data_IF_170547964169
#
_entry.id   IF_170547964169
#
_cell.length_a   1.000
_cell.length_b   1.000
_cell.length_c   1.000
_cell.angle_alpha   90.00
_cell.angle_beta   90.00
_cell.angle_gamma   90.00
#
_symmetry.space_group_name_H-M   'P 1'
#
loop_
_entity.id
_entity.type
_entity.pdbx_description
1 polymer ?
#
# COMPACT_ATOMS: atom_id res chain seq x y z
N UNK A 1 22.27 14.43 1.67
CA UNK A 1 22.08 14.23 2.98
C UNK A 1 21.38 15.76 3.36
N UNK A 2 20.41 15.84 3.90
CA UNK A 2 19.21 16.61 4.28
C UNK A 2 19.74 16.66 6.02
N UNK A 3 20.63 18.23 6.18
CA UNK A 3 20.74 18.47 7.57
C UNK A 3 20.17 18.13 8.63
N UNK A 4 20.22 17.25 9.51
CA UNK A 4 19.30 16.70 10.99
C UNK A 4 19.31 17.92 11.23
N UNK A 5 18.47 18.81 11.83
CA UNK A 5 18.96 19.21 13.03
C UNK A 5 19.83 19.12 14.34
N UNK A 6 20.44 20.40 14.99
CA UNK A 6 21.69 19.35 16.42
C UNK A 6 20.41 18.37 17.08
N UNK A 7 21.08 17.32 17.51
CA UNK A 7 20.30 16.53 18.55
C UNK A 7 20.61 17.25 19.47
N UNK A 8 19.20 17.15 20.50
CA UNK A 8 18.35 17.52 21.63
C UNK A 8 19.31 18.19 22.64
N UNK A 9 19.53 18.83 23.76
CA UNK A 9 20.18 18.88 24.99
C UNK A 9 20.09 17.36 26.00
N UNK A 10 20.80 16.63 26.53
CA UNK A 10 20.32 15.58 27.02
C UNK A 10 19.45 15.65 28.25
N UNK A 11 18.64 16.64 28.38
CA UNK A 11 17.76 16.74 29.90
C UNK A 11 16.18 16.81 30.58
N UNK A 12 15.88 16.38 28.82
CA UNK A 12 13.90 15.78 28.77
C UNK A 12 13.91 14.67 29.79
N UNK A 13 14.65 13.99 29.74
CA UNK A 13 14.36 12.41 30.08
C UNK A 13 13.83 12.15 31.62
N UNK A 14 14.34 13.55 32.27
CA UNK A 14 14.17 13.77 33.58
C UNK A 14 12.51 14.44 33.94
N UNK A 15 12.01 14.62 32.58
CA UNK A 15 10.66 15.46 33.02
C UNK A 15 9.33 14.39 32.98
N UNK A 16 8.68 14.40 34.18
CA UNK A 16 7.29 13.82 33.84
C UNK A 16 6.35 13.53 32.48
N UNK A 17 6.38 12.65 31.99
CA UNK A 17 5.70 12.44 30.34
C UNK A 17 4.34 13.39 30.87
N UNK A 18 3.47 13.60 31.60
CA UNK A 18 2.45 14.54 31.78
C UNK A 18 2.56 15.73 31.89
N UNK A 19 3.65 16.43 31.91
CA UNK A 19 4.25 17.70 32.05
C UNK A 19 5.09 18.29 30.58
N UNK A 20 5.39 16.99 29.99
CA UNK A 20 6.01 17.14 28.44
C UNK A 20 4.83 17.01 27.76
N UNK A 21 3.85 16.60 27.62
CA UNK A 21 2.34 16.63 27.06
C UNK A 21 1.53 17.97 27.26
N UNK A 22 1.28 18.52 28.32
CA UNK A 22 0.61 19.89 28.70
C UNK A 22 2.09 20.96 28.03
N UNK A 23 2.79 20.74 28.31
CA UNK A 23 4.01 21.89 27.53
C UNK A 23 3.52 21.51 25.99
N UNK A 24 3.92 20.97 25.33
CA UNK A 24 3.52 20.76 23.89
C UNK A 24 2.15 20.97 23.26
N UNK A 25 1.33 20.70 24.34
CA UNK A 25 -0.12 21.20 23.80
C UNK A 25 -0.23 22.53 24.02
N UNK A 26 0.55 23.47 25.21
CA UNK A 26 0.07 24.36 25.28
C UNK A 26 1.37 25.37 24.25
N UNK A 27 2.35 24.79 23.34
CA UNK A 27 2.92 25.55 22.34
C UNK A 27 2.47 25.53 21.06
N UNK A 28 1.74 23.90 20.83
CA UNK A 28 1.00 23.93 19.37
C UNK A 28 -1.11 24.80 19.67
N UNK A 29 -1.10 25.11 20.34
CA UNK A 29 -2.51 26.23 21.08
C UNK A 29 -1.99 27.58 20.83
N UNK A 30 -0.43 27.60 21.71
CA UNK A 30 -0.06 29.22 20.94
C UNK A 30 0.09 29.47 19.67
N UNK A 31 0.98 28.40 19.22
CA UNK A 31 1.66 28.60 17.71
C UNK A 31 0.16 28.80 17.18
N UNK A 32 -1.04 27.98 16.78
CA UNK A 32 -2.24 27.93 16.21
C UNK A 32 -2.85 29.34 16.59
N UNK A 33 -2.79 30.25 17.47
CA UNK A 33 -3.40 31.64 17.90
C UNK A 33 -2.25 32.34 17.45
N UNK A 34 -1.26 32.30 17.47
CA UNK A 34 -0.23 32.97 16.51
C UNK A 34 -0.51 33.63 15.66
N UNK A 35 -1.00 31.95 14.34
CA UNK A 35 -0.48 32.26 12.82
C UNK A 35 -2.28 32.78 12.52
N UNK A 36 -3.28 32.30 13.42
CA UNK A 36 -4.50 32.46 13.26
C UNK A 36 -4.74 34.46 13.45
N UNK A 37 -3.50 34.70 14.06
CA UNK A 37 -4.03 36.50 14.45
C UNK A 37 -3.22 37.20 13.17
N UNK A 38 -2.53 36.74 12.70
CA UNK A 38 -1.39 37.17 11.24
C UNK A 38 -2.06 38.12 10.13
N UNK A 39 -3.69 37.28 10.10
CA UNK A 39 -4.43 38.09 8.97
C UNK A 39 -4.73 37.14 7.78
N UNK A 40 -4.24 35.49 7.98
CA UNK A 40 -4.48 34.39 7.40
C UNK A 40 -6.14 34.25 7.45
N UNK A 41 -6.19 32.91 6.69
CA UNK A 41 -7.79 32.07 7.57
C UNK A 41 -7.30 31.50 8.63
N UNK A 42 -8.32 31.34 9.09
CA UNK A 42 -7.62 31.04 10.31
C UNK A 42 -7.21 29.24 10.42
N UNK A 43 -6.19 29.02 11.45
CA UNK A 43 -5.12 27.77 11.60
C UNK A 43 -6.26 26.81 11.95
N UNK A 44 -6.71 25.45 11.25
CA UNK A 44 -6.96 24.49 11.65
C UNK A 44 -6.79 23.41 12.43
N UNK A 45 -6.89 22.82 13.63
CA UNK A 45 -6.31 22.26 14.55
C UNK A 45 -6.65 20.38 13.84
N UNK A 46 -5.80 19.71 13.85
CA UNK A 46 -6.85 18.56 13.41
C UNK A 46 -5.85 17.42 14.54
N UNK A 47 -6.71 16.38 15.34
CA UNK A 47 -6.01 15.96 16.54
C UNK A 47 -6.34 14.35 15.97
N UNK A 48 -5.04 13.63 16.18
CA UNK A 48 -4.98 11.90 16.63
C UNK A 48 -4.49 11.59 17.37
N UNK A 49 -4.51 10.33 17.81
CA UNK A 49 -4.11 9.61 18.98
C UNK A 49 -2.54 9.91 19.41
N UNK A 50 -1.54 10.38 18.37
CA UNK A 50 -0.51 10.19 18.14
C UNK A 50 0.53 11.71 17.69
N UNK A 51 -0.68 12.14 17.34
CA UNK A 51 0.02 13.63 16.75
C UNK A 51 -1.12 14.85 16.55
N UNK A 52 -0.53 16.33 16.71
CA UNK A 52 -1.28 17.43 16.42
C UNK A 52 -1.06 18.19 14.67
N UNK A 53 -1.82 17.92 14.19
CA UNK A 53 -1.21 18.30 12.37
C UNK A 53 -1.93 19.81 12.64
N UNK A 54 -1.60 21.41 12.34
CA UNK A 54 -1.44 22.54 12.19
C UNK A 54 -1.81 22.73 10.58
N UNK A 55 -2.67 22.98 10.46
CA UNK A 55 -3.14 23.54 8.59
C UNK A 55 -3.25 24.45 8.53
N UNK A 56 -1.99 25.61 8.38
CA UNK A 56 -2.06 26.86 7.55
C UNK A 56 -2.76 26.95 6.12
N UNK A 57 -2.50 28.53 5.89
CA UNK A 57 -3.46 28.50 4.44
C UNK A 57 -2.27 27.75 3.29
N UNK A 58 -1.24 27.26 3.42
CA UNK A 58 -0.91 26.84 2.04
C UNK A 58 0.18 25.93 2.59
N UNK A 59 0.60 25.49 4.43
CA UNK A 59 1.37 24.15 4.94
C UNK A 59 0.81 23.36 5.90
N UNK A 60 0.96 22.52 6.23
CA UNK A 60 0.75 21.66 7.13
C UNK A 60 1.93 21.41 8.22
N UNK A 61 1.38 21.41 9.70
CA UNK A 61 2.88 21.10 10.82
C UNK A 61 2.28 19.94 11.76
N UNK A 62 3.54 18.85 11.36
CA UNK A 62 3.24 17.75 12.33
C UNK A 62 3.55 17.64 13.44
N UNK A 63 3.17 17.70 14.38
CA UNK A 63 3.67 17.49 15.62
C UNK A 63 3.29 16.05 16.21
N UNK A 64 4.72 15.46 17.12
CA UNK A 64 4.72 13.59 17.58
C UNK A 64 3.98 14.63 19.15
N UNK A 65 2.82 14.06 19.63
CA UNK A 65 2.66 14.06 21.00
C UNK A 65 3.31 13.23 21.74
N UNK A 66 3.85 13.88 23.31
CA UNK A 66 4.48 13.51 24.34
C UNK A 66 4.08 11.98 25.01
N UNK A 67 3.95 11.12 24.14
CA UNK A 67 3.05 9.75 24.60
C UNK A 67 3.78 8.23 24.37
N UNK A 68 3.50 6.84 25.41
CA UNK A 68 4.33 6.10 25.45
C UNK A 68 2.73 5.34 25.33
N UNK A 69 3.04 4.69 23.98
CA UNK A 69 2.05 3.12 23.67
C UNK A 69 2.92 2.08 23.85
N UNK A 70 2.27 1.03 24.48
CA UNK A 70 2.99 -0.93 23.86
C UNK A 70 3.31 -0.54 22.85
N UNK A 71 3.28 0.23 21.54
CA UNK A 71 4.00 -0.23 19.87
C UNK A 71 4.75 1.15 19.65
N UNK A 72 4.69 2.35 20.54
CA UNK A 72 5.54 3.64 20.08
C UNK A 72 6.24 4.03 21.21
N UNK A 73 7.04 4.64 21.22
CA UNK A 73 7.69 5.80 22.84
C UNK A 73 7.99 7.17 21.56
N UNK A 74 7.33 8.39 22.22
CA UNK A 74 7.66 9.86 21.90
C UNK A 74 7.67 10.44 23.07
N UNK A 75 7.66 9.63 24.31
CA UNK A 75 8.13 10.59 25.19
C UNK A 75 9.50 11.47 25.67
N UNK A 76 10.77 11.48 25.04
CA UNK A 76 10.91 12.02 24.40
C UNK A 76 11.82 13.27 23.48
N UNK A 77 11.76 14.39 23.69
CA UNK A 77 12.32 15.21 22.68
C UNK A 77 12.93 14.95 21.45
N UNK A 78 14.00 13.83 21.96
CA UNK A 78 14.93 12.85 21.17
C UNK A 78 13.94 12.04 20.15
N UNK A 79 13.45 11.74 21.29
CA UNK A 79 12.39 10.06 20.33
C UNK A 79 11.52 11.07 19.26
N UNK A 80 11.21 12.16 19.38
CA UNK A 80 9.86 13.23 18.60
C UNK A 80 11.12 13.43 17.81
N UNK A 81 12.34 14.35 17.56
CA UNK A 81 13.17 14.53 16.36
C UNK A 81 13.15 13.39 15.31
N UNK A 82 13.33 12.17 16.34
CA UNK A 82 13.86 11.08 15.42
C UNK A 82 12.95 10.41 14.76
N UNK A 83 11.87 10.57 15.08
CA UNK A 83 10.12 9.94 14.62
C UNK A 83 9.69 11.30 13.38
N UNK A 84 10.16 12.61 13.60
CA UNK A 84 9.77 13.49 12.80
C UNK A 84 10.93 13.15 11.46
N UNK A 85 12.17 13.01 11.31
CA UNK A 85 13.07 12.59 10.66
C UNK A 85 12.76 11.37 9.72
N UNK A 86 12.48 10.45 10.62
CA UNK A 86 12.21 8.59 10.03
C UNK A 86 10.75 9.10 9.14
N UNK A 87 9.83 9.93 9.79
CA UNK A 87 8.36 10.17 8.61
C UNK A 87 9.03 10.73 7.62
N UNK A 88 9.66 12.18 7.76
CA UNK A 88 10.36 12.89 6.72
C UNK A 88 11.11 11.95 5.84
N UNK A 89 11.70 10.80 5.77
CA UNK A 89 12.93 10.13 5.56
C UNK A 89 11.80 9.47 4.35
N UNK A 90 11.17 8.41 5.19
CA UNK A 90 10.14 7.53 4.74
C UNK A 90 8.98 7.89 3.39
N UNK A 91 8.43 8.83 3.63
CA UNK A 91 7.59 9.38 2.92
C UNK A 91 8.00 10.54 2.17
N UNK A 92 9.37 11.09 2.08
CA UNK A 92 9.94 11.66 0.39
C UNK A 92 10.06 11.03 -0.59
N UNK A 93 9.71 9.53 -0.19
CA UNK A 93 9.92 8.18 -1.51
C UNK A 93 8.85 8.40 -2.33
N UNK A 94 7.80 8.44 -1.59
CA UNK A 94 6.19 8.60 -2.55
C UNK A 94 5.90 9.69 -2.60
N UNK A 95 6.28 10.74 -1.82
CA UNK A 95 5.41 12.23 -2.57
C UNK A 95 6.41 13.34 -1.69
N UNK A 96 8.08 13.55 -2.70
CA UNK A 96 8.67 14.15 -2.30
C UNK A 96 8.55 16.05 -2.25
N UNK A 97 7.37 16.13 -3.13
CA UNK A 97 6.95 17.45 -3.21
C UNK A 97 5.93 18.01 -2.04
N UNK A 98 5.33 16.85 -1.45
CA UNK A 98 4.55 17.27 0.07
C UNK A 98 5.18 17.19 1.06
N UNK A 99 6.33 16.37 1.46
CA UNK A 99 7.58 16.50 2.70
C UNK A 99 8.55 17.37 2.69
N UNK A 100 8.26 18.85 3.15
CA UNK A 100 9.40 19.71 3.28
C UNK A 100 10.83 19.78 3.47
N UNK A 101 10.68 19.52 5.09
CA UNK A 101 11.33 19.49 6.30
C UNK A 101 11.05 18.92 7.45
N UNK A 102 11.94 18.52 8.83
CA UNK A 102 11.43 19.08 10.00
C UNK A 102 11.71 20.58 10.92
N UNK A 103 11.23 21.08 11.05
CA UNK A 103 11.18 22.36 11.54
C UNK A 103 11.30 22.10 13.25
N UNK A 104 12.34 22.90 13.85
CA UNK A 104 12.61 23.11 15.24
C UNK A 104 11.77 24.11 15.79
N UNK A 105 11.39 24.58 16.90
CA UNK A 105 10.47 25.37 17.24
C UNK A 105 11.50 26.06 18.90
N UNK A 106 11.80 27.28 18.88
CA UNK A 106 12.61 27.73 20.21
C UNK A 106 11.53 28.46 20.54
N UNK A 107 12.22 29.08 21.93
CA UNK A 107 11.77 30.00 22.77
C UNK A 107 11.26 29.83 24.01
N UNK A 108 10.17 29.98 24.12
CA UNK A 108 9.36 29.44 25.57
C UNK A 108 7.78 29.18 24.87
N UNK A 109 7.24 28.21 25.69
CA UNK A 109 5.87 27.72 25.34
C UNK A 109 4.54 28.47 25.14
N UNK A 110 4.73 29.82 25.70
CA UNK A 110 4.05 30.94 25.61
C UNK A 110 4.57 32.19 24.24
N UNK A 111 5.48 31.96 23.98
CA UNK A 111 5.83 32.54 22.62
C UNK A 111 7.01 31.40 21.63
N UNK A 112 6.70 30.53 21.24
CA UNK A 112 7.29 29.72 20.40
C UNK A 112 7.65 30.03 19.16
N UNK A 113 8.55 30.05 17.81
CA UNK A 113 9.20 30.01 17.12
C UNK A 113 10.04 29.25 16.31
N UNK A 114 9.57 29.67 14.82
CA UNK A 114 10.26 28.47 14.24
C UNK A 114 11.92 28.57 13.86
N UNK A 115 12.44 29.99 13.92
CA UNK A 115 13.57 30.93 14.21
C UNK A 115 13.97 31.20 15.54
N UNK A 116 15.08 30.92 15.86
CA UNK A 116 15.30 31.96 17.41
C UNK A 116 16.75 31.03 18.03
N UNK A 117 16.53 32.08 18.96
CA UNK A 117 18.22 31.86 19.98
C UNK A 117 17.60 31.03 21.21
N UNK A 118 18.31 29.64 21.46
CA UNK A 118 17.59 29.18 23.05
C UNK A 118 17.79 27.69 22.37
N UNK A 119 17.00 27.09 23.35
CA UNK A 119 16.93 25.29 23.71
C UNK A 119 16.02 25.24 22.27
N UNK A 120 15.80 24.08 21.78
CA UNK A 120 14.92 23.43 21.15
C UNK A 120 13.92 23.02 21.91
N UNK A 121 12.16 22.92 21.84
CA UNK A 121 11.27 23.01 22.65
C UNK A 121 10.29 21.93 22.27
N UNK A 122 10.24 21.73 20.44
CA UNK A 122 9.41 20.84 19.75
C UNK A 122 10.16 20.81 18.76
N UNK A 123 9.89 20.03 17.69
CA UNK A 123 10.14 19.15 16.02
C UNK A 123 8.51 19.08 15.34
N UNK A 124 8.50 19.62 14.19
CA UNK A 124 7.25 19.54 13.77
C UNK A 124 7.68 19.02 12.30
N UNK A 125 7.24 17.94 11.51
CA UNK A 125 7.04 17.67 9.64
C UNK A 125 6.31 18.79 9.05
N UNK A 126 6.97 19.36 8.65
CA UNK A 126 6.29 20.51 7.32
C UNK A 126 6.09 19.56 6.47
N UNK A 127 4.91 20.46 6.01
CA UNK A 127 4.62 19.52 4.52
C UNK A 127 3.62 20.82 3.97
N UNK A 128 3.64 20.62 2.73
CA UNK A 128 2.20 21.53 1.95
C UNK A 128 0.87 21.05 2.08
N UNK A 129 0.03 22.25 2.23
CA UNK A 129 -1.22 22.11 2.38
C UNK A 129 -2.07 21.20 1.28
N UNK A 130 -3.14 20.17 0.98
CA UNK A 130 -3.35 19.54 0.19
C UNK A 130 -4.93 19.59 0.64
N UNK A 131 -5.72 19.68 -0.84
CA UNK A 131 -7.33 19.82 -0.26
C UNK A 131 -7.94 18.58 0.62
N UNK A 132 -8.72 18.45 1.33
CA UNK A 132 -9.10 17.18 2.01
C UNK A 132 -9.92 16.26 0.60
N UNK A 133 -10.61 17.37 -0.11
CA UNK A 133 -11.19 16.34 -1.45
C UNK A 133 -10.65 16.01 -2.43
N UNK A 134 -8.69 16.40 -2.42
CA UNK A 134 -7.88 15.79 -3.03
C UNK A 134 -7.58 14.04 -2.16
N UNK A 135 -7.95 13.42 -1.46
CA UNK A 135 -8.09 11.85 -0.67
C UNK A 135 -8.44 11.19 -0.97
N UNK A 136 -7.94 10.22 -1.75
CA UNK A 136 -9.18 9.11 -2.27
C UNK A 136 -10.20 8.27 -1.60
N UNK A 137 -10.46 8.52 -0.21
CA UNK A 137 -11.35 7.98 0.05
C UNK A 137 -12.66 9.21 0.38
N UNK A 138 -12.31 10.38 0.31
CA UNK A 138 -13.20 11.64 0.21
C UNK A 138 -13.95 11.53 -1.27
N UNK A 139 -12.80 11.84 -2.40
CA UNK A 139 -12.83 11.58 -3.56
C UNK A 139 -13.68 10.33 -4.41
N UNK A 140 -14.13 8.96 -3.52
CA UNK A 140 -14.73 7.57 -3.51
C UNK A 140 -16.24 8.62 -3.10
N UNK A 141 -16.05 8.85 -1.70
CA UNK A 141 -17.28 9.40 -1.13
C UNK A 141 -17.99 10.38 -2.32
N UNK A 142 -17.27 10.97 -2.88
CA UNK A 142 -17.70 12.10 -3.98
C UNK A 142 -18.30 11.77 -5.25
N UNK A 143 -17.88 10.56 -5.41
CA UNK A 143 -17.94 9.58 -7.02
C UNK A 143 -17.19 10.59 -7.92
N UNK A 144 -16.21 11.04 -7.61
CA UNK A 144 -15.09 11.61 -8.12
C UNK A 144 -13.92 10.73 -8.41
N UNK A 145 -13.39 9.61 -7.85
CA UNK A 145 -12.34 9.05 -8.36
C UNK A 145 -12.46 8.23 -9.36
N UNK A 146 -11.58 8.29 -10.60
CA UNK A 146 -11.67 8.14 -11.49
C UNK A 146 -10.65 6.44 -12.12
N UNK A 147 -11.32 6.12 -12.67
CA UNK A 147 -10.11 4.62 -13.20
C UNK A 147 -8.83 4.86 -13.48
N UNK A 148 -8.54 6.14 -14.00
CA UNK A 148 -7.44 6.37 -14.57
C UNK A 148 -6.37 6.97 -13.38
N UNK A 149 -6.48 7.16 -11.94
CA UNK A 149 -6.07 7.95 -11.21
C UNK A 149 -5.51 6.79 -10.25
N UNK A 150 -6.63 5.99 -10.24
CA UNK A 150 -6.58 4.16 -9.62
C UNK A 150 -5.09 3.54 -10.43
N UNK A 151 -5.42 3.02 -11.41
CA UNK A 151 -4.20 2.81 -12.21
C UNK A 151 -2.93 3.47 -12.51
N UNK A 152 -3.03 4.69 -12.51
CA UNK A 152 -1.85 5.48 -12.25
C UNK A 152 -0.84 5.51 -11.03
N UNK A 153 -1.74 5.44 -9.31
CA UNK A 153 -1.76 5.01 -8.13
C UNK A 153 -0.74 3.60 -8.40
N UNK A 154 -1.30 2.77 -8.65
CA UNK A 154 -1.64 1.29 -8.76
C UNK A 154 0.21 1.30 -9.28
N UNK A 155 0.54 1.56 -10.27
CA UNK A 155 1.81 1.75 -11.30
C UNK A 155 3.14 2.32 -10.65
N UNK A 156 2.41 3.84 -9.55
CA UNK A 156 3.53 4.54 -9.21
C UNK A 156 3.91 3.70 -7.78
N UNK A 157 3.04 2.88 -7.10
CA UNK A 157 3.60 1.54 -5.72
C UNK A 157 4.13 1.01 -6.79
N UNK A 158 3.98 0.50 -7.74
CA UNK A 158 4.98 -1.14 -7.96
C UNK A 158 6.15 -0.51 -8.72
N UNK A 159 6.33 0.89 -8.76
CA UNK A 159 7.62 1.40 -9.38
C UNK A 159 8.24 1.61 -7.73
N UNK A 160 7.57 2.53 -7.15
CA UNK A 160 7.79 2.41 -5.22
C UNK A 160 8.76 1.07 -5.12
N UNK A 161 7.91 0.08 -4.94
CA UNK A 161 8.55 -1.14 -4.46
C UNK A 161 9.29 -1.77 -5.28
N UNK A 162 9.86 -1.20 -6.50
CA UNK A 162 10.75 -1.68 -7.21
C UNK A 162 12.20 -1.62 -6.88
N UNK A 163 12.18 -0.12 -6.19
CA UNK A 163 13.07 0.36 -5.83
C UNK A 163 13.52 0.25 -5.00
N UNK A 164 12.29 0.22 -3.75
CA UNK A 164 12.33 0.27 -2.19
C UNK A 164 13.63 -0.73 -1.64
N UNK A 165 14.01 -0.58 -0.94
CA UNK A 165 15.32 -1.19 0.04
C UNK A 165 14.84 -2.73 0.27
N UNK A 166 16.31 -3.63 -0.08
CA UNK A 166 15.55 -5.17 -0.22
C UNK A 166 15.82 -5.61 1.60
N UNK A 167 15.20 -6.55 2.12
CA UNK A 167 15.46 -7.08 2.80
C UNK A 167 16.47 -8.20 3.21
N UNK A 168 17.41 -8.11 3.97
CA UNK A 168 18.53 -9.12 3.81
C UNK A 168 17.61 -10.40 4.70
N UNK A 169 18.46 -11.56 4.41
CA UNK A 169 17.76 -13.03 5.24
C UNK A 169 18.32 -12.90 6.90
N UNK A 170 18.81 -12.20 6.88
CA UNK A 170 19.66 -11.81 8.56
C UNK A 170 18.96 -10.48 9.36
N UNK A 171 17.93 -10.06 8.99
CA UNK A 171 16.90 -9.65 8.90
C UNK A 171 15.59 -10.09 9.65
N UNK A 172 15.09 -9.79 10.78
CA UNK A 172 14.06 -10.70 11.51
C UNK A 172 12.91 -10.20 9.93
N UNK A 173 12.98 -9.43 9.59
CA UNK A 173 11.42 -9.02 8.55
C UNK A 173 11.43 -10.20 7.28
N UNK A 174 9.66 -10.32 7.50
CA UNK A 174 9.33 -11.22 6.47
C UNK A 174 9.75 -12.60 7.12
N UNK A 175 9.93 -13.08 7.47
CA UNK A 175 10.09 -14.16 8.09
C UNK A 175 8.76 -15.40 8.08
N UNK A 176 9.06 -16.08 7.96
CA UNK A 176 7.04 -16.73 7.37
C UNK A 176 6.67 -16.79 8.96
N UNK A 177 7.93 -17.35 10.03
CA UNK A 177 7.33 -17.40 11.64
C UNK A 177 6.66 -15.44 11.89
N UNK A 178 7.48 -14.73 11.72
CA UNK A 178 7.34 -13.06 12.36
C UNK A 178 6.15 -12.65 11.57
N UNK A 179 5.91 -12.84 9.92
CA UNK A 179 4.74 -12.92 9.52
C UNK A 179 3.53 -13.47 10.21
N UNK A 180 3.63 -14.91 10.39
CA UNK A 180 2.48 -15.54 11.24
C UNK A 180 1.87 -14.81 12.23
N UNK A 181 3.37 -14.41 13.16
CA UNK A 181 3.41 -13.76 14.80
C UNK A 181 2.65 -12.41 14.93
N UNK A 182 2.83 -11.61 13.81
CA UNK A 182 1.93 -10.41 13.37
C UNK A 182 0.70 -10.41 12.79
N UNK A 183 0.51 -11.14 12.24
CA UNK A 183 -1.41 -11.39 12.14
C UNK A 183 -1.90 -12.46 12.98
N UNK A 184 -1.31 -12.97 13.83
CA UNK A 184 -2.12 -13.70 14.94
C UNK A 184 -2.04 -12.60 15.74
N UNK A 185 -1.24 -11.86 16.53
CA UNK A 185 -0.84 -10.73 17.53
C UNK A 185 -2.57 -9.53 17.37
N UNK A 186 -2.11 -9.56 15.26
CA UNK A 186 -3.56 -8.33 15.11
C UNK A 186 -4.56 -9.30 15.76
N UNK A 187 -5.15 -10.37 15.28
CA UNK A 187 -6.45 -11.27 15.84
C UNK A 187 -6.85 -11.09 16.96
N UNK A 188 -5.79 -11.64 17.79
CA UNK A 188 -5.83 -11.41 18.76
C UNK A 188 -6.63 -10.24 19.77
N UNK A 189 -5.69 -9.43 19.57
CA UNK A 189 -6.14 -8.21 19.71
C UNK A 189 -7.35 -7.47 19.12
N UNK A 190 -7.71 -8.08 18.00
CA UNK A 190 -9.52 -7.48 17.34
C UNK A 190 -10.00 -8.47 18.07
N UNK A 191 -9.45 -9.67 18.63
CA UNK A 191 -10.85 -10.56 19.97
C UNK A 191 -11.02 -10.32 21.05
N UNK A 192 -9.63 -9.06 21.59
CA UNK A 192 -10.01 -8.49 22.70
C UNK A 192 -10.74 -7.53 22.62
N UNK A 193 -10.76 -7.04 21.29
CA UNK A 193 -12.18 -5.94 21.26
C UNK A 193 -13.86 -6.19 21.74
N UNK A 194 -13.96 -7.81 22.27
CA UNK A 194 -15.19 -8.61 21.89
C UNK A 194 -15.20 -8.88 20.60
N UNK A 195 -14.85 -8.29 19.21
CA UNK A 195 -15.31 -8.40 17.98
C UNK A 195 -15.41 -10.34 17.69
N UNK A 196 -16.09 -10.31 17.71
CA UNK A 196 -16.75 -12.01 16.58
C UNK A 196 -15.34 -12.28 15.57
N UNK A 197 -14.25 -13.31 15.73
CA UNK A 197 -13.65 -13.41 14.94
C UNK A 197 -12.80 -14.38 14.98
N UNK A 198 -13.34 -15.48 15.63
CA UNK A 198 -12.66 -16.92 15.90
C UNK A 198 -12.36 -18.00 14.66
N UNK A 199 -13.30 -17.75 13.69
CA UNK A 199 -13.51 -17.99 12.52
C UNK A 199 -12.39 -17.77 11.29
N UNK A 200 -11.83 -16.62 11.44
CA UNK A 200 -11.25 -15.60 10.90
C UNK A 200 -9.73 -15.79 11.31
N UNK A 201 -9.73 -16.18 13.01
CA UNK A 201 -8.42 -17.15 13.75
C UNK A 201 -8.18 -17.92 13.17
N UNK A 202 -9.20 -19.15 12.86
CA UNK A 202 -8.63 -20.95 13.05
C UNK A 202 -8.36 -20.53 11.31
N UNK A 203 -8.90 -19.65 10.58
CA UNK A 203 -8.67 -19.70 9.02
C UNK A 203 -7.32 -19.59 8.77
N UNK A 204 -6.49 -18.29 9.52
CA UNK A 204 -5.10 -17.32 9.47
C UNK A 204 -4.13 -18.20 9.66
N UNK A 205 -4.56 -19.21 10.69
CA UNK A 205 -3.21 -20.41 11.31
C UNK A 205 -3.32 -21.15 10.32
N UNK A 206 -4.31 -21.84 9.68
CA UNK A 206 -4.03 -22.85 8.89
C UNK A 206 -3.33 -22.09 7.65
N UNK A 207 -3.42 -20.76 7.08
CA UNK A 207 -3.14 -20.28 5.95
C UNK A 207 -1.52 -19.93 6.11
N UNK A 208 -1.59 -19.67 7.11
CA UNK A 208 -0.02 -19.47 7.66
C UNK A 208 0.94 -20.36 7.69
N UNK A 209 0.42 -21.70 7.64
CA UNK A 209 0.98 -23.25 7.71
C UNK A 209 1.51 -23.17 6.26
N UNK A 210 0.18 -23.46 5.61
CA UNK A 210 0.81 -23.44 4.35
C UNK A 210 1.42 -22.86 3.17
N UNK A 211 1.40 -21.32 3.69
CA UNK A 211 2.17 -19.93 2.76
C UNK A 211 3.36 -20.21 3.33
N UNK A 212 4.02 -21.22 4.38
CA UNK A 212 5.53 -20.66 4.95
C UNK A 212 6.60 -21.10 4.30
N UNK A 213 6.00 -21.79 2.85
CA UNK A 213 7.61 -22.19 2.05
C UNK A 213 7.43 -21.18 0.77
N UNK A 214 5.81 -20.38 0.92
CA UNK A 214 5.70 -18.83 -0.03
C UNK A 214 6.52 -17.82 0.55
N UNK A 215 6.22 -18.11 2.04
CA UNK A 215 6.63 -16.56 2.25
C UNK A 215 8.17 -16.57 2.57
N UNK A 216 9.15 -17.86 2.76
CA UNK A 216 10.45 -17.89 2.94
C UNK A 216 11.13 -18.00 1.51
N UNK A 217 9.84 -17.61 0.11
CA UNK A 217 10.82 -17.97 -1.19
C UNK A 217 10.39 -16.17 -1.83
N UNK A 218 9.81 -15.65 -0.97
CA UNK A 218 9.48 -14.04 -1.11
C UNK A 218 10.45 -13.49 -0.37
N UNK A 219 11.05 -13.73 0.29
CA UNK A 219 12.34 -13.15 1.34
C UNK A 219 13.01 -13.45 0.57
N UNK A 220 13.31 -14.49 -0.20
CA UNK A 220 14.76 -14.98 -0.63
C UNK A 220 14.66 -14.35 -2.53
N UNK A 221 13.86 -13.91 -2.96
CA UNK A 221 14.01 -13.46 -4.12
C UNK A 221 13.03 -11.69 -3.75
N UNK A 222 14.04 -11.51 -2.85
CA UNK A 222 13.95 -9.82 -2.81
C UNK A 222 12.40 -9.29 -2.43
N UNK A 223 11.43 -9.97 -2.32
CA UNK A 223 9.94 -9.45 -2.43
C UNK A 223 9.29 -8.52 -1.17
N UNK A 224 10.40 -9.03 -0.01
CA UNK A 224 10.28 -7.76 1.68
C UNK A 224 11.10 -6.71 1.12
N UNK A 225 10.77 -5.59 1.15
CA UNK A 225 11.37 -4.52 0.91
C UNK A 225 10.69 -3.11 2.16
N UNK A 226 11.31 -2.38 1.98
CA UNK A 226 10.79 -0.78 3.15
C UNK A 226 9.78 -0.52 2.17
N UNK A 227 8.56 -0.69 2.84
CA UNK A 227 7.25 -0.72 2.05
C UNK A 227 6.84 1.05 2.83
N UNK A 228 5.60 0.99 2.51
CA UNK A 228 4.79 2.05 2.97
C UNK A 228 4.03 1.75 4.72
N UNK A 229 3.54 0.67 4.57
CA UNK A 229 2.90 -0.40 5.66
C UNK A 229 1.41 0.22 6.06
N UNK A 230 1.02 1.67 5.37
CA UNK A 230 -0.28 1.80 5.44
C UNK A 230 -1.50 2.36 4.40
N UNK A 231 -1.20 1.67 3.33
CA UNK A 231 -1.80 1.78 2.14
C UNK A 231 -3.28 2.06 1.87
N UNK A 232 -4.01 2.44 3.19
CA UNK A 232 -5.63 2.65 2.88
C UNK A 232 -5.64 3.87 2.00
N UNK A 233 -7.09 4.45 1.63
CA UNK A 233 -7.57 4.76 0.29
C UNK A 233 -7.33 6.86 1.70
N UNK A 234 -7.48 6.84 2.62
CA UNK A 234 -7.40 7.79 3.56
C UNK A 234 -5.98 8.17 3.63
N UNK A 235 -4.89 7.57 3.13
CA UNK A 235 -3.17 7.74 2.87
C UNK A 235 -2.90 8.15 2.02
N UNK A 236 -4.21 8.31 0.66
CA UNK A 236 -3.99 8.85 -0.60
C UNK A 236 -4.12 9.37 -1.34
N UNK A 237 -3.65 10.05 -1.71
CA UNK A 237 -4.23 11.63 -2.47
C UNK A 237 -3.46 12.08 -3.79
N UNK A 238 -4.09 12.82 -4.76
CA UNK A 238 -3.95 13.10 -5.72
C UNK A 238 -3.65 14.96 -5.34
N UNK A 239 -2.33 15.06 -6.26
CA UNK A 239 -1.47 16.15 -5.99
C UNK A 239 -1.78 16.63 -7.65
N UNK A 240 -0.54 17.44 -7.43
CA UNK A 240 -0.58 17.85 -9.30
C UNK A 240 0.45 17.18 -10.33
N UNK A 241 1.67 16.29 -9.39
CA UNK A 241 1.89 15.25 -9.84
C UNK A 241 1.19 13.85 -9.88
N UNK A 242 0.27 13.69 -10.00
CA UNK A 242 -0.83 13.14 -10.16
C UNK A 242 -0.78 11.90 -8.68
N UNK A 243 -1.31 10.78 -8.55
CA UNK A 243 -1.86 10.39 -7.34
C UNK A 243 -0.54 9.41 -6.93
N UNK A 244 -0.83 9.64 -5.27
CA UNK A 244 0.19 9.01 -4.37
C UNK A 244 -0.18 8.64 -3.58
N UNK A 245 1.12 8.16 -2.09
CA UNK A 245 0.45 7.98 -1.10
C UNK A 245 1.82 8.76 0.18
N UNK A 246 1.11 9.24 1.15
CA UNK A 246 1.47 9.90 2.29
C UNK A 246 1.13 9.52 3.76
N UNK A 247 1.72 9.41 4.76
CA UNK A 247 1.82 9.03 5.94
C UNK A 247 1.76 7.65 6.21
N UNK A 248 3.37 7.34 5.61
CA UNK A 248 3.82 5.75 5.90
C UNK A 248 4.27 6.02 7.74
N UNK A 249 4.53 4.66 7.98
CA UNK A 249 4.37 4.37 9.12
C UNK A 249 5.70 4.37 9.67
N UNK A 250 6.49 5.29 10.45
CA UNK A 250 7.97 5.82 10.91
C UNK A 250 8.09 5.02 11.76
N UNK A 251 7.20 5.03 12.85
CA UNK A 251 7.20 4.30 14.37
C UNK A 251 7.95 2.69 14.76
N UNK A 252 7.32 2.18 13.83
CA UNK A 252 7.79 0.78 13.51
C UNK A 252 8.03 0.24 11.88
N UNK A 253 9.83 -0.02 11.75
CA UNK A 253 10.34 -0.83 11.14
C UNK A 253 9.61 -2.31 10.61
N UNK A 254 9.00 -2.99 11.75
CA UNK A 254 8.30 -4.36 11.14
C UNK A 254 6.84 -4.00 10.97
N UNK A 255 6.11 -3.03 10.28
CA UNK A 255 5.07 -2.48 10.21
C UNK A 255 5.88 -2.15 8.32
N UNK A 256 6.50 -1.42 8.20
CA UNK A 256 6.96 -1.62 7.13
C UNK A 256 7.46 -2.69 5.99
N UNK A 257 8.55 -2.98 6.90
CA UNK A 257 9.72 -3.73 6.23
C UNK A 257 8.58 -5.33 5.97
N UNK A 258 7.90 -5.42 4.72
CA UNK A 258 7.14 -6.50 4.57
C UNK A 258 6.76 -6.90 3.24
N UNK A 259 6.34 -7.70 2.85
CA UNK A 259 6.15 -8.60 1.21
C UNK A 259 5.39 -6.87 0.49
N UNK A 260 5.98 -6.95 -0.62
CA UNK A 260 5.19 -5.52 -1.24
C UNK A 260 4.05 -6.22 -2.01
N UNK A 261 3.44 -7.27 -1.70
CA UNK A 261 2.53 -7.91 -2.18
C UNK A 261 1.20 -7.44 -0.86
N UNK A 262 1.77 -7.68 0.23
CA UNK A 262 0.84 -7.32 1.57
C UNK A 262 0.95 -5.75 1.32
N UNK A 263 1.94 -4.79 1.06
CA UNK A 263 1.72 -3.48 1.46
C UNK A 263 0.54 -3.12 0.70
N UNK A 264 0.51 -3.69 -1.38
CA UNK A 264 -0.75 -3.01 -1.40
C UNK A 264 -1.96 -4.00 -1.63
N UNK A 265 -1.86 -4.59 -0.79
CA UNK A 265 -3.25 -6.08 -0.46
C UNK A 265 -4.19 -4.57 0.45
N UNK A 266 -3.58 -3.41 0.75
CA UNK A 266 -3.59 -2.68 1.84
C UNK A 266 -5.48 -1.60 1.12
N UNK A 267 -4.45 -1.05 -0.43
CA UNK A 267 -5.30 -0.36 -1.55
C UNK A 267 -6.66 -1.51 -1.42
N UNK A 268 -6.10 -2.38 -2.14
CA UNK A 268 -7.54 -3.05 -2.82
C UNK A 268 -8.29 -3.55 -1.56
N UNK A 269 -7.88 -3.85 -0.79
CA UNK A 269 -8.77 -4.68 0.76
C UNK A 269 -9.80 -2.98 0.68
N UNK A 270 -8.89 -1.84 1.00
CA UNK A 270 -9.77 -0.99 1.17
C UNK A 270 -11.43 -0.43 0.26
N UNK A 271 -10.21 -0.74 -1.26
CA UNK A 271 -11.56 -0.55 -2.23
C UNK A 271 -13.09 -1.62 -1.61
N UNK A 272 -12.15 -2.88 -1.90
CA UNK A 272 -13.36 -4.15 -1.21
C UNK A 272 -14.01 -3.91 -0.04
N UNK A 273 -13.83 -3.14 1.09
CA UNK A 273 -14.34 -2.95 2.23
C UNK A 273 -15.56 -1.90 2.03
N UNK A 274 -15.70 -0.79 0.81
CA UNK A 274 -16.17 -0.25 0.18
C UNK A 274 -17.00 -0.52 -0.91
N UNK A 275 -17.03 -1.67 -1.37
CA UNK A 275 -18.00 -2.44 -1.87
C UNK A 275 -17.36 -1.92 -3.83
N UNK A 276 -16.38 -1.60 -3.80
CA UNK A 276 -15.40 -0.93 -4.76
C UNK A 276 -14.40 -2.12 -5.44
N UNK A 277 -15.69 -3.46 -5.43
CA UNK A 277 -14.25 -4.23 -6.28
C UNK A 277 -13.91 -4.24 -7.71
N UNK A 278 -14.64 -3.29 -8.33
CA UNK A 278 -14.28 -2.60 -9.54
C UNK A 278 -12.87 -1.98 -9.89
N UNK A 279 -12.48 -0.90 -8.44
CA UNK A 279 -11.35 -0.30 -8.47
C UNK A 279 -10.50 -1.24 -7.96
N UNK A 280 -10.69 -1.92 -7.14
CA UNK A 280 -9.88 -2.97 -6.81
C UNK A 280 -9.24 -4.38 -7.18
N UNK A 281 -9.82 -4.57 -8.26
CA UNK A 281 -9.54 -5.25 -9.59
C UNK A 281 -8.26 -4.39 -10.73
N UNK A 282 -9.25 -3.18 -10.81
CA UNK A 282 -8.40 -2.18 -11.79
C UNK A 282 -6.98 -2.24 -11.44
N UNK A 283 -6.92 -1.83 -10.23
CA UNK A 283 -5.76 -1.07 -9.31
C UNK A 283 -4.51 -2.77 -9.66
N UNK A 284 -5.41 -4.03 -9.27
CA UNK A 284 -4.43 -4.60 -9.05
C UNK A 284 -4.00 -5.34 -10.67
N UNK A 285 -4.69 -5.00 -11.49
CA UNK A 285 -4.25 -5.36 -12.98
C UNK A 285 -3.09 -4.40 -13.50
N UNK A 286 -3.56 -3.28 -13.16
CA UNK A 286 -2.39 -2.46 -13.24
C UNK A 286 -1.08 -2.32 -12.44
N UNK A 287 -1.10 -2.88 -11.14
CA UNK A 287 0.31 -2.97 -10.23
C UNK A 287 1.13 -4.26 -11.09
N UNK A 288 0.35 -5.44 -11.19
CA UNK A 288 0.79 -7.09 -11.87
C UNK A 288 1.89 -6.70 -13.17
N UNK A 289 0.82 -5.61 -13.95
CA UNK A 289 1.27 -5.32 -15.30
C UNK A 289 2.46 -4.25 -15.19
N UNK A 290 2.92 -3.30 -14.52
CA UNK A 290 4.16 -2.83 -13.94
C UNK A 290 5.04 -3.59 -13.09
N UNK A 291 4.70 -4.26 -11.90
CA UNK A 291 5.56 -5.47 -11.41
C UNK A 291 5.97 -6.78 -11.81
N UNK A 292 5.02 -7.46 -12.58
CA UNK A 292 5.12 -8.69 -13.37
C UNK A 292 5.06 -9.41 -11.33
N UNK A 293 5.03 -9.23 -10.74
CA UNK A 293 4.99 -9.87 -9.71
C UNK A 293 3.38 -11.00 -9.29
N UNK A 294 3.52 -11.82 -10.30
CA UNK A 294 2.40 -13.04 -10.33
C UNK A 294 2.49 -13.89 -8.93
N UNK A 295 3.54 -14.06 -8.71
CA UNK A 295 3.91 -15.33 -7.75
C UNK A 295 3.18 -14.51 -6.33
N UNK A 296 3.44 -13.25 -6.09
CA UNK A 296 2.74 -12.67 -4.84
C UNK A 296 1.22 -12.86 -4.78
N UNK A 297 0.18 -13.05 -5.86
CA UNK A 297 -1.49 -13.67 -5.89
C UNK A 297 -1.13 -14.95 -4.65
N UNK A 298 -0.48 -16.07 -4.35
CA UNK A 298 -0.25 -17.12 -3.58
C UNK A 298 -0.52 -16.49 -2.79
N UNK A 299 -0.07 -15.68 -1.76
CA UNK A 299 -0.24 -15.15 -0.23
C UNK A 299 -1.35 -14.04 -0.77
N UNK A 300 -1.83 -13.10 -1.41
CA UNK A 300 -3.05 -11.91 -1.56
C UNK A 300 -4.04 -12.47 -0.61
N UNK A 301 -4.77 -13.20 -0.62
CA UNK A 301 -6.18 -13.84 0.01
C UNK A 301 -5.57 -13.69 1.71
N UNK A 302 -4.66 -14.16 2.05
CA UNK A 302 -3.88 -13.84 3.50
C UNK A 302 -3.51 -12.50 3.73
N UNK A 303 -3.10 -11.54 2.93
CA UNK A 303 -2.71 -10.41 3.16
C UNK A 303 -4.07 -9.86 3.09
N UNK A 304 -5.13 -9.83 2.18
CA UNK A 304 -6.39 -8.83 2.14
C UNK A 304 -6.92 -9.18 3.90
N UNK A 305 -6.78 -10.61 4.45
CA UNK A 305 -7.69 -10.93 5.02
C UNK A 305 -6.99 -9.95 6.67
N UNK A 306 -6.10 -9.78 6.42
CA UNK A 306 -4.49 -9.35 7.57
C UNK A 306 -4.73 -7.95 7.15
N UNK A 307 -4.81 -7.05 6.26
CA UNK A 307 -5.81 -5.61 6.26
C UNK A 307 -6.47 -5.34 6.77
N UNK A 308 -7.37 -6.05 6.37
CA UNK A 308 -9.00 -5.89 6.64
C UNK A 308 -9.33 -6.06 8.53
N UNK A 309 -8.58 -7.10 8.87
CA UNK A 309 -8.65 -7.12 10.67
C UNK A 309 -7.45 -5.98 10.96
N UNK A 310 -6.64 -5.66 10.72
CA UNK A 310 -5.96 -4.44 10.86
C UNK A 310 -7.13 -3.24 11.24
N UNK A 311 -7.63 -2.85 9.82
CA UNK A 311 -8.61 -1.59 9.94
C UNK A 311 -9.73 -1.90 10.69
N UNK A 312 -10.55 -3.13 10.82
CA UNK A 312 -11.62 -3.92 11.71
C UNK A 312 -10.66 -3.17 13.44
N UNK A 313 -9.98 -3.92 13.42
CA UNK A 313 -9.09 -3.50 15.39
C UNK A 313 -8.92 -2.25 15.36
N UNK A 314 -8.32 -1.56 14.28
CA UNK A 314 -8.51 0.17 14.71
C UNK A 314 -9.67 0.60 14.73
N UNK A 315 -10.51 0.46 13.51
CA UNK A 315 -11.87 1.12 13.73
C UNK A 315 -12.55 0.87 15.14
N UNK A 316 -12.93 -0.53 15.92
CA UNK A 316 -13.29 -0.82 17.67
C UNK A 316 -12.33 -0.55 18.52
N UNK A 317 -11.00 -0.05 18.57
CA UNK A 317 -10.07 0.30 19.24
C UNK A 317 -10.85 1.79 19.63
N UNK A 318 -10.66 2.73 19.01
CA UNK A 318 -11.86 4.02 18.73
C UNK A 318 -13.28 4.08 19.09
N UNK A 319 -14.33 2.94 18.50
CA UNK A 319 -15.71 3.03 18.59
C UNK A 319 -15.78 1.16 18.88
N UNK A 320 -16.10 0.88 20.20
CA UNK A 320 -16.47 -0.35 20.45
C UNK A 320 -17.71 -1.22 19.73
N UNK A 321 -18.53 -0.36 19.05
CA UNK A 321 -19.35 -0.08 18.52
C UNK A 321 -19.84 0.10 16.52
N UNK A 322 -18.51 0.67 16.59
CA UNK A 322 -18.14 1.22 14.83
C UNK A 322 -18.77 0.27 13.79
N UNK A 323 -19.89 0.59 13.23
CA UNK A 323 -20.28 0.08 11.93
C UNK A 323 -18.90 0.12 10.87
N UNK A 324 -18.08 0.70 10.66
CA UNK A 324 -16.91 0.76 10.22
C UNK A 324 -16.18 -0.44 10.39
N UNK A 325 -15.92 -0.76 11.46
CA UNK A 325 -15.84 -2.29 11.62
C UNK A 325 -16.33 -3.14 11.57
N UNK A 326 -17.59 -3.68 11.61
CA UNK A 326 -18.71 -4.64 10.85
C UNK A 326 -18.18 -4.97 9.36
N UNK A 327 -18.12 -3.58 8.96
CA UNK A 327 -17.63 -3.62 7.37
C UNK A 327 -16.32 -4.46 7.12
N UNK A 328 -15.23 -4.12 7.63
CA UNK A 328 -13.97 -4.49 7.54
C UNK A 328 -13.97 -5.98 8.02
N UNK A 329 -14.99 -6.54 8.80
CA UNK A 329 -14.61 -7.80 9.34
C UNK A 329 -15.68 -8.57 8.59
N UNK A 330 -16.86 -8.31 7.74
CA UNK A 330 -17.57 -8.73 6.45
C UNK A 330 -16.60 -8.87 5.53
N UNK A 331 -15.70 -7.79 5.20
CA UNK A 331 -14.58 -8.14 3.97
C UNK A 331 -13.83 -8.78 4.50
N UNK A 332 -13.18 -8.99 5.55
CA UNK A 332 -12.17 -10.06 5.76
C UNK A 332 -12.79 -11.22 5.52
N UNK A 333 -13.54 -11.64 6.05
CA UNK A 333 -14.68 -13.07 5.62
C UNK A 333 -14.82 -13.65 4.22
N UNK A 334 -15.30 -12.37 3.30
CA UNK A 334 -15.23 -12.80 2.03
C UNK A 334 -13.91 -12.68 1.25
N UNK A 335 -12.93 -12.34 1.56
CA UNK A 335 -11.62 -11.75 1.05
C UNK A 335 -11.04 -13.57 1.47
N UNK A 336 -10.91 -14.30 2.10
CA UNK A 336 -10.95 -15.73 1.73
C UNK A 336 -11.08 -16.97 0.99
N UNK A 337 -11.86 -16.24 0.54
CA UNK A 337 -13.14 -16.73 -1.14
C UNK A 337 -13.09 -15.48 -2.15
N UNK A 338 -12.48 -15.06 -2.60
CA UNK A 338 -12.09 -13.64 -3.21
C UNK A 338 -11.66 -14.37 -4.57
N UNK A 339 -12.21 -14.47 -5.75
CA UNK A 339 -11.47 -14.26 -7.35
C UNK A 339 -12.32 -15.91 -7.59
N UNK A 340 -13.37 -16.33 -6.94
CA UNK A 340 -13.88 -17.56 -6.80
C UNK A 340 -13.19 -18.69 -7.29
N UNK A 341 -13.86 -19.38 -7.98
CA UNK A 341 -12.93 -20.99 -8.26
C UNK A 341 -12.45 -20.53 -9.54
N UNK A 342 -10.91 -20.88 -9.91
CA UNK A 342 -10.08 -20.81 -10.96
C UNK A 342 -10.60 -20.98 -12.00
N UNK A 343 -10.34 -20.43 -12.88
CA UNK A 343 -10.77 -20.32 -14.46
C UNK A 343 -9.61 -19.95 -15.63
N UNK A 344 -9.72 -20.08 -17.05
CA UNK A 344 -8.73 -19.21 -17.65
C UNK A 344 -9.80 -18.97 -18.71
N UNK A 345 -9.74 -17.67 -18.87
CA UNK A 345 -10.06 -17.03 -20.21
C UNK A 345 -9.00 -16.76 -21.32
N UNK A 346 -9.07 -17.28 -22.29
CA UNK A 346 -8.69 -16.86 -23.81
C UNK A 346 -8.82 -15.76 -24.60
N UNK A 347 -8.45 -14.59 -24.57
CA UNK A 347 -8.53 -13.63 -25.61
C UNK A 347 -8.62 -14.22 -26.87
N UNK A 348 -9.51 -13.98 -28.08
CA UNK A 348 -9.00 -14.29 -29.10
C UNK A 348 -9.44 -13.11 -30.50
N UNK A 349 -8.34 -13.05 -31.49
CA UNK A 349 -8.92 -11.74 -32.11
C UNK A 349 -7.45 -11.19 -32.94
N UNK A 350 -7.79 -10.07 -34.03
CA UNK A 350 -6.99 -9.78 -34.57
C UNK A 350 -6.25 -8.38 -34.02
N UNK A 351 -4.73 -7.83 -34.09
CA UNK A 351 -4.16 -7.11 -33.26
C UNK A 351 -4.90 -5.36 -33.68
N UNK A 352 -5.55 -4.91 -32.31
CA UNK A 352 -6.37 -3.63 -32.69
C UNK A 352 -8.33 -3.83 -32.43
N UNK A 353 -8.39 -4.96 -32.27
CA UNK A 353 -9.58 -5.16 -32.37
C UNK A 353 -10.60 -4.86 -31.22
N UNK A 354 -9.94 -4.29 -29.78
CA UNK A 354 -10.41 -4.23 -28.88
C UNK A 354 -10.55 -5.16 -27.94
N UNK A 355 -10.15 -6.28 -27.95
CA UNK A 355 -10.04 -7.42 -27.06
C UNK A 355 -8.78 -6.88 -25.48
N UNK A 356 -7.98 -5.62 -25.28
CA UNK A 356 -7.53 -5.02 -24.23
C UNK A 356 -8.60 -4.37 -23.50
N UNK A 357 -9.78 -3.74 -24.38
CA UNK A 357 -10.67 -2.87 -23.87
C UNK A 357 -12.04 -4.00 -23.15
N UNK A 358 -11.75 -5.15 -23.90
CA UNK A 358 -13.15 -6.09 -23.33
C UNK A 358 -12.78 -7.16 -21.85
N UNK A 359 -11.06 -7.15 -22.25
CA UNK A 359 -10.22 -8.03 -21.08
C UNK A 359 -10.60 -7.12 -19.79
N UNK A 360 -10.16 -5.52 -19.72
CA UNK A 360 -10.45 -4.38 -18.72
C UNK A 360 -11.89 -4.88 -18.42
N UNK A 361 -13.18 -4.50 -19.20
CA UNK A 361 -14.21 -4.45 -18.66
C UNK A 361 -14.72 -5.77 -17.72
N UNK A 362 -14.33 -6.94 -18.51
CA UNK A 362 -13.90 -8.26 -17.97
C UNK A 362 -13.51 -8.56 -16.89
N UNK A 363 -12.50 -8.30 -16.58
CA UNK A 363 -11.15 -8.52 -15.29
C UNK A 363 -12.37 -8.00 -13.62
N UNK A 364 -13.11 -7.08 -14.17
CA UNK A 364 -13.48 -6.57 -12.83
C UNK A 364 -15.00 -7.16 -12.63
N UNK A 365 -15.68 -7.42 -14.01
CA UNK A 365 -17.06 -8.23 -13.77
C UNK A 365 -16.91 -9.61 -13.06
N UNK A 366 -15.66 -10.10 -13.25
CA UNK A 366 -15.72 -11.80 -12.64
C UNK A 366 -14.44 -11.98 -11.49
N UNK A 367 -14.13 -10.77 -11.41
CA UNK A 367 -12.88 -10.71 -10.50
C UNK A 367 -11.80 -11.61 -10.94
N UNK A 368 -11.31 -11.52 -11.81
CA UNK A 368 -9.96 -12.18 -12.47
C UNK A 368 -8.69 -10.96 -12.42
N UNK A 369 -7.53 -11.74 -12.47
CA UNK A 369 -6.13 -11.49 -13.06
C UNK A 369 -6.13 -11.41 -14.49
N UNK A 370 -5.18 -10.37 -15.30
CA UNK A 370 -4.70 -10.89 -16.34
C UNK A 370 -3.46 -10.41 -16.52
N UNK A 371 -3.03 -11.26 -17.79
CA UNK A 371 -1.61 -11.08 -18.34
C UNK A 371 -1.93 -10.97 -19.75
N UNK A 372 -0.34 -10.23 -20.20
CA UNK A 372 -0.72 -9.43 -21.38
C UNK A 372 0.70 -9.94 -22.25
N UNK A 373 0.38 -10.66 -23.05
CA UNK A 373 1.40 -11.18 -24.05
C UNK A 373 2.41 -10.07 -24.44
N UNK A 374 2.16 -8.49 -25.10
CA UNK A 374 2.47 -7.87 -25.44
C UNK A 374 3.99 -7.44 -24.25
N UNK A 375 2.97 -7.30 -22.63
CA UNK A 375 3.67 -6.69 -21.38
C UNK A 375 4.70 -8.01 -21.64
N UNK A 376 4.39 -8.75 -21.43
CA UNK A 376 5.49 -9.59 -20.56
C UNK A 376 6.57 -10.14 -21.58
N UNK A 377 6.37 -9.79 -23.14
CA UNK A 377 7.37 -9.68 -24.09
C UNK A 377 8.42 -8.59 -23.87
N UNK A 378 8.01 -7.53 -23.63
CA UNK A 378 8.80 -5.92 -23.35
C UNK A 378 9.49 -6.41 -22.13
N UNK A 379 8.83 -7.04 -20.80
CA UNK A 379 9.24 -7.41 -19.77
C UNK A 379 10.85 -8.15 -20.08
N UNK A 380 10.81 -9.10 -21.01
CA UNK A 380 11.74 -10.21 -21.02
C UNK A 380 13.04 -9.38 -21.67
N UNK A 381 12.55 -8.64 -22.32
CA UNK A 381 13.96 -7.56 -23.43
C UNK A 381 14.34 -6.36 -22.24
N UNK A 382 13.56 -6.54 -20.98
CA UNK A 382 14.11 -5.28 -20.54
C UNK A 382 13.42 -3.65 -20.80
N UNK A 383 12.16 -3.86 -21.68
CA UNK A 383 11.34 -2.86 -22.17
C UNK A 383 10.59 -2.49 -21.29
N UNK A 384 10.34 -1.24 -21.10
CA UNK A 384 8.85 -0.78 -20.26
C UNK A 384 7.85 -0.98 -20.66
N UNK A 385 6.55 -1.52 -19.59
CA UNK A 385 5.46 -2.05 -20.22
C UNK A 385 4.61 -1.60 -21.31
N UNK A 386 4.78 -0.05 -21.00
CA UNK A 386 3.78 0.92 -21.25
C UNK A 386 4.70 1.40 -22.97
N UNK A 387 5.88 1.20 -22.69
CA UNK A 387 6.81 1.52 -24.09
C UNK A 387 5.80 1.72 -25.60
N UNK A 388 5.71 2.47 -26.67
CA UNK A 388 5.35 2.13 -27.50
C UNK A 388 7.01 1.59 -28.38
N UNK A 389 6.85 0.12 -28.85
CA UNK A 389 7.35 -0.21 -29.90
C UNK A 389 6.67 -0.58 -31.07
N UNK A 390 7.85 0.43 -31.76
CA UNK A 390 8.04 0.29 -33.42
C UNK A 390 8.75 -0.47 -34.19
N UNK A 391 9.00 -1.62 -33.73
CA UNK A 391 9.56 -2.57 -34.47
C UNK A 391 8.76 -2.79 -35.50
N UNK A 392 9.01 -3.64 -36.60
CA UNK A 392 8.88 -4.47 -37.73
C UNK A 392 8.42 -5.80 -37.05
N UNK A 393 7.26 -6.55 -37.45
CA UNK A 393 6.71 -7.76 -37.36
C UNK A 393 8.17 -8.42 -37.76
N UNK A 394 8.59 -9.57 -36.89
CA UNK A 394 9.74 -10.11 -37.45
C UNK A 394 11.17 -9.88 -36.88
N UNK A 395 11.39 -8.61 -36.71
CA UNK A 395 12.93 -7.96 -35.69
C UNK A 395 12.60 -7.81 -34.36
N UNK A 396 13.53 -6.88 -33.75
CA UNK A 396 13.95 -7.38 -32.66
C UNK A 396 12.89 -8.02 -31.44
N UNK A 397 12.33 -7.50 -30.91
CA UNK A 397 11.28 -8.09 -29.83
C UNK A 397 10.18 -9.30 -30.13
N UNK A 398 10.16 -9.35 -31.39
CA UNK A 398 9.27 -10.10 -32.53
C UNK A 398 9.88 -10.80 -33.21
N UNK A 399 10.96 -11.49 -33.21
CA UNK A 399 11.34 -12.52 -33.79
C UNK A 399 10.94 -14.26 -33.03
N UNK A 400 11.09 -15.28 -34.08
CA UNK A 400 10.84 -16.82 -33.45
C UNK A 400 11.23 -16.73 -31.71
N UNK A 401 12.40 -16.81 -31.17
CA UNK A 401 13.19 -17.00 -30.27
C UNK A 401 12.07 -16.22 -29.49
N UNK A 402 11.77 -14.65 -29.49
CA UNK A 402 11.27 -14.41 -28.82
C UNK A 402 9.71 -14.46 -28.26
N UNK A 403 9.38 -14.87 -29.00
CA UNK A 403 8.01 -15.57 -29.13
C UNK A 403 8.32 -16.66 -28.66
N UNK A 404 8.48 -17.55 -28.62
CA UNK A 404 8.76 -19.04 -27.79
C UNK A 404 9.26 -18.88 -26.31
N UNK A 405 10.35 -17.81 -26.07
CA UNK A 405 10.00 -17.45 -24.58
C UNK A 405 9.23 -16.49 -24.11
N UNK A 406 8.41 -15.80 -24.83
CA UNK A 406 6.98 -15.01 -24.47
C UNK A 406 6.13 -16.16 -24.04
N UNK A 407 5.89 -17.39 -24.55
CA UNK A 407 4.87 -18.08 -24.32
C UNK A 407 4.92 -19.01 -23.41
N UNK A 408 6.71 -19.57 -23.31
CA UNK A 408 6.71 -20.26 -22.06
C UNK A 408 6.97 -19.20 -20.86
N UNK A 409 6.98 -18.15 -20.93
CA UNK A 409 6.62 -16.88 -19.33
C UNK A 409 5.02 -17.00 -19.42
N UNK A 410 4.03 -16.98 -20.56
CA UNK A 410 2.99 -17.13 -20.28
C UNK A 410 2.45 -18.10 -19.47
N UNK A 411 2.73 -19.35 -20.12
CA UNK A 411 2.37 -21.10 -19.20
C UNK A 411 2.64 -20.77 -18.03
N UNK A 412 3.98 -20.46 -17.73
CA UNK A 412 4.32 -19.77 -16.26
C UNK A 412 3.37 -19.14 -15.38
N UNK A 413 3.23 -17.99 -15.76
CA UNK A 413 2.23 -17.08 -15.39
C UNK A 413 0.91 -18.23 -14.87
N UNK A 414 0.33 -18.67 -15.83
CA UNK A 414 -0.82 -19.33 -16.14
C UNK A 414 -0.87 -20.30 -15.17
N UNK A 415 0.02 -21.63 -15.41
CA UNK A 415 -0.04 -22.38 -13.94
C UNK A 415 0.33 -21.78 -12.90
N UNK A 416 1.01 -20.61 -12.53
CA UNK A 416 0.89 -20.60 -10.56
C UNK A 416 -0.31 -19.45 -10.84
N UNK A 417 -0.92 -18.82 -11.08
CA UNK A 417 -2.22 -18.10 -11.02
C UNK A 417 -3.06 -19.08 -10.90
N UNK A 418 -3.42 -19.91 -11.67
CA UNK A 418 -4.28 -20.86 -11.48
C UNK A 418 -4.21 -21.75 -10.31
N UNK A 419 -3.12 -22.07 -9.89
CA UNK A 419 -2.52 -22.45 -8.60
C UNK A 419 -2.53 -22.07 -7.73
N UNK A 420 -2.51 -20.66 -7.42
CA UNK A 420 -2.89 -19.88 -6.77
C UNK A 420 -4.46 -19.69 -6.39
N UNK A 421 -5.14 -20.33 -7.28
CA UNK A 421 -6.72 -20.15 -7.30
C UNK A 421 -7.61 -18.94 -7.66
N UNK A 422 -6.87 -18.45 -8.68
CA UNK A 422 -7.52 -17.41 -9.01
C UNK A 422 -8.01 -17.19 -10.63
N UNK A 423 -9.07 -16.60 -11.27
CA UNK A 423 -9.30 -16.91 -12.57
C UNK A 423 -8.27 -15.95 -13.19
N UNK A 424 -8.16 -16.25 -14.28
CA UNK A 424 -6.86 -15.47 -15.28
C UNK A 424 -7.44 -15.43 -17.04
N UNK A 425 -7.14 -14.30 -17.26
CA UNK A 425 -7.38 -13.67 -18.29
C UNK A 425 -6.19 -13.55 -18.91
N UNK A 426 -5.80 -14.37 -20.44
CA UNK A 426 -4.68 -13.98 -20.99
C UNK A 426 -5.15 -13.37 -22.43
N UNK A 427 -4.49 -11.73 -22.44
CA UNK A 427 -4.70 -10.95 -23.18
C UNK A 427 -3.34 -11.56 -24.29
N UNK A 428 -3.69 -11.93 -25.30
CA UNK A 428 -2.93 -12.53 -26.54
C UNK A 428 -3.76 -12.59 -27.51
N UNK A 429 -3.26 -12.96 -28.86
CA UNK A 429 -3.71 -12.78 -29.97
C UNK A 429 -4.63 -14.25 -30.53
N UNK A 430 -3.95 -15.04 -30.10
CA UNK A 430 -4.05 -16.56 -29.90
C UNK A 430 -4.99 -16.85 -31.30
N UNK A 431 -4.19 -16.45 -32.82
CA UNK A 431 -4.37 -16.84 -33.91
C UNK A 431 -4.45 -18.35 -34.55
N UNK A 432 -3.38 -18.58 -34.31
CA UNK A 432 -2.52 -20.54 -34.68
C UNK A 432 -3.31 -21.27 -33.80
N UNK A 433 -3.26 -22.64 -34.30
CA UNK A 433 -4.30 -23.94 -33.96
C UNK A 433 -3.15 -24.30 -32.42
N UNK A 434 -1.83 -24.12 -33.12
CA UNK A 434 -0.80 -24.61 -32.64
C UNK A 434 -0.68 -23.74 -31.22
N UNK A 435 -0.81 -22.44 -31.20
CA UNK A 435 -0.68 -21.61 -30.04
C UNK A 435 -1.85 -21.90 -28.99
N UNK A 436 -2.97 -22.27 -29.50
CA UNK A 436 -4.79 -23.01 -28.59
C UNK A 436 -4.39 -24.19 -27.99
N UNK A 437 -3.15 -25.25 -28.32
CA UNK A 437 -3.23 -26.78 -28.14
C UNK A 437 -1.72 -26.37 -27.41
N UNK A 438 -1.30 -25.85 -26.74
CA UNK A 438 -0.01 -25.45 -26.22
C UNK A 438 -0.73 -25.26 -24.69
N UNK A 439 -2.17 -24.57 -24.75
CA UNK A 439 -2.22 -23.81 -23.69
C UNK A 439 -3.57 -24.72 -23.03
N UNK A 440 -4.20 -25.89 -24.06
CA UNK A 440 -4.84 -26.66 -24.12
C UNK A 440 -4.38 -28.57 -23.26
N UNK A 441 -2.85 -28.38 -22.57
CA UNK A 441 -2.43 -29.72 -21.98
C UNK A 441 -3.53 -30.44 -21.43
N UNK A 442 -4.08 -31.51 -21.60
CA UNK A 442 -4.83 -32.52 -21.24
C UNK A 442 -4.30 -32.21 -19.65
N UNK A 443 -3.57 -31.99 -18.63
CA UNK A 443 -3.49 -31.67 -16.95
C UNK A 443 -4.45 -30.03 -17.10
N UNK A 444 -4.45 -29.04 -17.85
CA UNK A 444 -5.01 -28.33 -17.31
C UNK A 444 -6.48 -28.14 -18.03
N UNK A 445 -6.66 -28.85 -19.20
CA UNK A 445 -8.51 -29.18 -18.93
C UNK A 445 -9.00 -29.96 -18.28
N UNK A 446 -8.55 -31.24 -17.42
CA UNK A 446 -9.01 -32.19 -16.20
C UNK A 446 -9.04 -31.30 -14.99
N UNK A 447 -8.10 -30.07 -14.50
CA UNK A 447 -7.90 -29.18 -13.43
C UNK A 447 -9.34 -28.01 -13.50
N UNK A 448 -9.42 -27.42 -14.82
CA UNK A 448 -9.61 -25.92 -14.92
C UNK A 448 -10.94 -25.86 -15.82
N UNK A 449 -11.53 -24.91 -15.70
CA UNK A 449 -12.94 -24.17 -17.00
C UNK A 449 -11.93 -23.71 -17.26
N UNK A 450 -11.69 -24.02 -18.73
CA UNK A 450 -11.53 -23.38 -19.96
C UNK A 450 -12.41 -22.73 -20.42
N UNK A 451 -12.78 -20.93 -20.68
CA UNK A 451 -13.56 -20.16 -21.82
C UNK A 451 -13.06 -19.56 -22.75
N UNK A 452 -13.80 -19.07 -23.63
CA UNK A 452 -13.70 -18.70 -24.89
C UNK A 452 -14.05 -17.22 -24.91
N UNK A 453 -13.16 -15.69 -25.00
CA UNK A 453 -14.43 -14.71 -25.62
C UNK A 453 -13.92 -14.42 -26.60
N UNK A 454 -15.02 -14.09 -27.49
CA UNK A 454 -14.43 -13.43 -28.93
C UNK A 454 -14.89 -12.17 -29.14
#
# INVERSE_FOLDING_TARGET
>A
MADLPAPPPPDDAAVPLAQQYARAERLVAQLQAQWSAAGAPPVERIETHISWVLLTATEAYKFKKPVQLGFLDFGSLAARAHACAEELRVNRRLAPGLYLDVVAFHGTADAPAIEGAGPVLEYAVRMRRFAPEAVFDRRLALGQLRVDEVEALARRIARFHAEAEVATPAQPWGQPATVAATVRATLARLADTGADCADLIAWAEQAAQRLAPHHAARLRDGRVREGHGDLHLANLVVLDDGPTAFDAIEFDPGLRWIDVMNDFAFVLMDFMARGRDDLAWRALDAYLEASGDFDGLTGLRYDLVYRASVRAMVARLRDPASAEALSYLACARRCQQIGGPPALVLMRGWSGSGKSTLAQGLLAQIGAVRVRSDVERKRLHGVDALAATRAEVGAGIYTADASARTRARLAEVVRGVLAAGWRLIVDATHLRRDERSEEHTSELQSQFRISYAV
#
